data_IF_741284191250
#
_entry.id   IF_741284191250
#
_cell.length_a   1.000
_cell.length_b   1.000
_cell.length_c   1.000
_cell.angle_alpha   90.00
_cell.angle_beta   90.00
_cell.angle_gamma   90.00
#
_symmetry.space_group_name_H-M   'P 1'
#
loop_
_entity.id
_entity.type
_entity.pdbx_description
1 polymer ?
#
# COMPACT_ATOMS: atom_id res chain seq x y z
N UNK A 1 -23.75 14.51 12.66
CA UNK A 1 -22.52 13.66 11.99
C UNK A 1 -22.10 12.62 12.98
N UNK A 2 -22.22 11.81 13.32
CA UNK A 2 -21.17 11.19 14.52
C UNK A 2 -20.48 9.90 13.78
N UNK A 3 -19.93 9.77 12.46
CA UNK A 3 -19.08 8.48 12.20
C UNK A 3 -17.67 8.59 12.83
N UNK A 4 -17.15 7.61 13.80
CA UNK A 4 -15.75 7.37 13.77
C UNK A 4 -14.86 7.04 12.88
N UNK A 5 -14.31 7.23 12.36
CA UNK A 5 -13.29 7.40 11.34
C UNK A 5 -11.77 7.49 11.31
N UNK A 6 -11.16 6.33 10.86
CA UNK A 6 -9.00 6.24 10.98
C UNK A 6 -8.97 7.17 10.33
N UNK A 7 -7.75 8.24 10.39
CA UNK A 7 -7.34 9.29 9.44
C UNK A 7 -5.85 8.95 9.46
N UNK A 8 -4.98 9.19 8.54
CA UNK A 8 -3.56 9.05 8.45
C UNK A 8 -2.74 10.33 8.15
N UNK A 9 -2.08 10.95 9.06
CA UNK A 9 -1.29 12.30 8.84
C UNK A 9 0.27 11.57 8.25
N UNK A 10 0.53 12.92 7.20
CA UNK A 10 1.77 12.10 7.05
C UNK A 10 2.56 13.81 6.56
N UNK A 11 3.84 13.83 6.82
CA UNK A 11 4.85 15.06 6.61
C UNK A 11 5.23 15.09 4.89
N UNK A 12 6.09 16.02 4.47
CA UNK A 12 6.47 15.96 3.21
C UNK A 12 7.87 14.89 3.33
N UNK A 13 8.47 14.67 4.26
CA UNK A 13 9.59 13.93 4.68
C UNK A 13 9.43 12.73 4.20
N UNK A 14 8.10 12.38 5.10
CA UNK A 14 7.32 11.07 5.01
C UNK A 14 7.47 10.96 3.89
N UNK A 15 6.45 11.22 3.09
CA UNK A 15 6.41 11.24 1.27
C UNK A 15 7.32 10.80 0.87
N UNK A 16 8.16 11.98 0.43
CA UNK A 16 9.52 11.06 0.00
C UNK A 16 10.16 9.61 0.41
N UNK A 17 10.40 9.65 1.69
CA UNK A 17 10.64 8.75 1.99
C UNK A 17 9.84 7.37 1.52
N UNK A 18 8.68 7.35 1.32
CA UNK A 18 7.77 5.96 1.27
C UNK A 18 7.95 5.92 -0.11
N UNK A 19 8.08 7.25 -1.11
CA UNK A 19 8.76 7.10 -2.74
C UNK A 19 9.89 6.41 -2.73
N UNK A 20 10.97 7.12 -1.95
CA UNK A 20 12.65 5.99 -2.43
C UNK A 20 12.51 4.69 -2.13
N UNK A 21 11.57 4.57 -0.64
CA UNK A 21 11.98 3.40 -0.30
C UNK A 21 11.12 1.88 -0.75
N UNK A 22 10.12 2.89 -2.04
CA UNK A 22 9.29 1.12 -2.75
C UNK A 22 10.15 0.13 -3.03
N UNK A 23 10.02 -0.86 -2.90
CA UNK A 23 10.34 -2.31 -3.30
C UNK A 23 10.06 -2.84 -4.44
N UNK A 24 9.37 -1.53 -5.60
CA UNK A 24 8.87 -2.45 -7.07
C UNK A 24 9.06 -1.56 -7.59
N UNK A 25 10.35 -0.62 -8.00
CA UNK A 25 10.58 0.39 -8.39
C UNK A 25 9.89 0.14 -10.18
N UNK A 26 10.57 -1.42 -10.55
CA UNK A 26 10.30 -1.55 -11.86
C UNK A 26 8.59 -1.73 -12.39
N UNK A 27 8.08 -1.75 -11.50
CA UNK A 27 6.03 -1.98 -11.43
C UNK A 27 6.22 -0.53 -11.03
N UNK A 28 6.13 0.42 -9.99
CA UNK A 28 5.76 1.68 -10.23
C UNK A 28 6.64 2.92 -11.42
N UNK A 29 7.47 2.19 -12.18
CA UNK A 29 7.72 2.95 -13.71
C UNK A 29 6.86 2.42 -14.85
N UNK A 30 6.78 0.89 -14.90
CA UNK A 30 5.50 0.06 -16.25
C UNK A 30 4.56 0.72 -15.92
N UNK A 31 3.77 0.09 -14.65
CA UNK A 31 2.34 0.62 -14.52
C UNK A 31 2.02 1.15 -13.42
N UNK A 32 1.96 2.63 -13.04
CA UNK A 32 1.87 3.37 -12.12
C UNK A 32 0.10 3.36 -11.50
N UNK A 33 -0.51 3.07 -12.06
CA UNK A 33 -1.95 2.83 -12.15
C UNK A 33 -2.29 1.42 -11.46
N UNK A 34 -1.49 0.58 -11.70
CA UNK A 34 -1.75 -0.37 -10.78
C UNK A 34 -0.44 -1.10 -9.74
N UNK A 35 -0.01 0.01 -9.32
CA UNK A 35 0.34 -0.32 -7.94
C UNK A 35 -0.34 0.78 -7.07
N UNK A 36 -0.25 0.22 -5.60
CA UNK A 36 -0.99 0.67 -4.55
C UNK A 36 -0.16 0.75 -3.16
N UNK A 37 0.02 1.66 -2.37
CA UNK A 37 0.58 1.63 -0.95
C UNK A 37 -0.54 1.67 -0.10
N UNK A 38 -0.52 0.93 0.95
CA UNK A 38 -1.32 0.62 1.31
C UNK A 38 -0.72 1.09 2.79
N UNK A 39 -1.69 2.70 3.16
CA UNK A 39 -0.74 3.33 5.13
C UNK A 39 -0.90 2.42 5.87
N UNK A 40 0.05 1.42 6.55
CA UNK A 40 -1.11 1.36 7.51
C UNK A 40 -0.30 1.37 8.96
N UNK A 41 -1.45 1.52 10.33
CA UNK A 41 -1.31 1.87 11.24
C UNK A 41 -0.25 0.90 12.28
N UNK A 42 0.63 0.06 12.02
CA UNK A 42 1.32 -0.26 12.92
C UNK A 42 2.35 -1.65 11.56
N UNK A 43 3.28 -1.41 11.55
CA UNK A 43 4.33 -1.88 10.73
C UNK A 43 4.01 -3.70 10.75
N UNK A 44 3.98 -4.43 9.94
CA UNK A 44 3.27 -5.63 9.79
C UNK A 44 4.53 -6.30 10.40
N UNK A 45 4.32 -7.78 10.79
CA UNK A 45 5.87 -8.74 11.04
C UNK A 45 5.59 -9.55 9.90
N UNK A 46 7.21 -9.96 9.63
CA UNK A 46 7.37 -10.83 8.44
C UNK A 46 6.78 -11.80 8.30
N UNK A 47 6.38 -12.53 9.50
CA UNK A 47 5.96 -13.71 8.87
C UNK A 47 4.20 -13.62 8.90
N UNK A 48 4.07 -12.39 8.86
CA UNK A 48 2.21 -12.16 8.37
C UNK A 48 2.31 -11.44 7.14
N UNK A 49 3.37 -11.34 6.61
CA UNK A 49 3.89 -10.41 5.26
C UNK A 49 3.62 -12.29 4.07
N UNK A 50 4.51 -12.94 4.83
CA UNK A 50 4.81 -14.26 4.46
C UNK A 50 3.42 -14.74 3.71
N UNK A 51 2.59 -14.95 5.49
CA UNK A 51 1.12 -15.88 5.53
C UNK A 51 0.37 -15.22 4.29
N UNK A 52 -0.01 -13.31 3.85
CA UNK A 52 -0.55 -13.11 3.09
C UNK A 52 0.32 -13.38 1.62
N UNK A 53 1.30 -13.26 1.26
CA UNK A 53 1.90 -13.57 0.13
C UNK A 53 1.44 -15.02 -0.09
N UNK A 54 1.48 -16.16 0.68
CA UNK A 54 1.08 -17.45 0.01
C UNK A 54 -0.24 -17.54 0.04
N UNK A 55 -1.24 -16.60 0.35
CA UNK A 55 -2.57 -16.75 0.25
C UNK A 55 -3.16 -15.95 -1.13
N UNK A 56 -2.47 -15.52 -1.89
CA UNK A 56 -2.34 -14.90 -3.10
C UNK A 56 -2.44 -15.87 -3.66
N UNK A 57 -3.62 -16.16 -4.50
CA UNK A 57 -3.66 -17.09 -5.43
C UNK A 57 -4.05 -16.46 -7.11
N UNK A 58 -4.01 -15.01 -6.88
CA UNK A 58 -3.71 -14.23 -8.17
C UNK A 58 -2.18 -13.89 -8.93
N UNK A 59 -2.25 -12.88 -9.94
CA UNK A 59 -1.26 -12.36 -10.28
C UNK A 59 -0.79 -11.00 -9.34
N UNK A 60 -1.21 -10.91 -8.32
CA UNK A 60 -1.08 -9.49 -7.41
C UNK A 60 0.62 -9.84 -6.79
N UNK A 61 1.54 -9.21 -6.32
CA UNK A 61 2.76 -8.62 -5.72
C UNK A 61 2.51 -8.07 -4.77
N UNK A 62 3.17 -8.52 -3.54
CA UNK A 62 3.19 -7.82 -2.58
C UNK A 62 4.23 -7.85 -1.96
N UNK A 63 4.98 -6.61 -1.75
CA UNK A 63 6.07 -6.42 -0.90
C UNK A 63 5.90 -5.36 1.07
N UNK A 64 6.61 -5.36 1.32
CA UNK A 64 6.19 -4.71 3.18
C UNK A 64 7.95 -3.65 3.16
N UNK A 65 7.56 -2.13 3.04
CA UNK A 65 8.58 -1.77 4.22
C UNK A 65 8.00 -0.70 5.17
N UNK A 66 8.79 -0.83 6.87
CA UNK A 66 8.07 0.13 7.33
C UNK A 66 6.61 -0.32 7.50
N UNK A 67 5.83 0.43 7.75
CA UNK A 67 4.35 1.04 7.86
C UNK A 67 3.59 0.76 6.68
N UNK A 68 4.42 0.37 5.47
CA UNK A 68 3.65 0.45 4.46
C UNK A 68 3.78 -0.97 3.57
N UNK A 69 2.68 -1.23 2.74
CA UNK A 69 2.32 -2.40 1.65
C UNK A 69 2.16 -2.20 0.79
N UNK A 70 3.34 -2.78 -0.74
CA UNK A 70 3.09 -2.50 -1.58
C UNK A 70 2.37 -3.06 -2.44
N UNK A 71 1.56 -3.05 -3.50
CA UNK A 71 0.60 -3.97 -3.57
C UNK A 71 0.52 -3.74 -5.50
N UNK A 72 0.93 -5.09 -5.68
CA UNK A 72 0.59 -4.97 -8.19
C UNK A 72 -1.28 -5.39 -8.32
N UNK A 73 -1.77 -4.97 -8.86
CA UNK A 73 -2.86 -5.75 -9.11
C UNK A 73 -2.79 -5.53 -10.68
N UNK A 74 -1.73 -6.77 -10.96
CA UNK A 74 -1.46 -6.79 -12.51
C UNK A 74 -3.44 -6.58 -13.81
N UNK A 75 -4.30 -7.40 -13.07
CA UNK A 75 -5.02 -7.20 -13.86
C UNK A 75 -6.54 -6.07 -13.30
N UNK A 76 -5.70 -5.02 -12.45
CA UNK A 76 -7.12 -4.23 -12.06
C UNK A 76 -6.96 -4.07 -10.68
N UNK A 77 -7.89 -3.41 -9.47
CA UNK A 77 -7.48 -3.61 -8.30
C UNK A 77 -9.03 -4.71 -7.89
N UNK A 78 -10.12 -4.02 -9.19
CA UNK A 78 -11.82 -4.07 -8.94
C UNK A 78 -11.78 -5.52 -9.30
N UNK A 79 -11.03 -6.08 -9.71
CA UNK A 79 -10.97 -7.80 -10.34
C UNK A 79 -10.26 -8.72 -9.30
N UNK A 80 -9.18 -8.03 -8.28
CA UNK A 80 -9.27 -8.85 -7.06
C UNK A 80 -9.60 -9.37 -6.64
N UNK A 81 -9.38 -10.88 -6.16
CA UNK A 81 -9.26 -11.42 -4.48
C UNK A 81 -8.65 -10.90 -3.65
N UNK A 82 -7.69 -9.79 -3.49
CA UNK A 82 -6.98 -9.18 -2.38
C UNK A 82 -7.34 -8.43 -2.06
N UNK A 83 -8.60 -8.19 -1.34
CA UNK A 83 -9.02 -7.14 -0.77
C UNK A 83 -8.71 -6.43 0.34
N UNK A 84 -8.86 -5.53 0.77
CA UNK A 84 -8.68 -4.54 2.20
C UNK A 84 -8.68 -5.55 2.91
N UNK A 85 -10.08 -5.91 3.01
CA UNK A 85 -10.11 -6.84 4.14
C UNK A 85 -9.44 -8.08 4.50
N UNK A 86 -9.06 -8.48 3.51
CA UNK A 86 -8.06 -9.85 3.25
C UNK A 86 -7.40 -9.36 4.52
N UNK A 87 -6.50 -8.30 3.02
CA UNK A 87 -5.11 -7.90 3.76
C UNK A 87 -5.03 -7.40 5.23
N UNK A 88 -5.97 -6.71 5.58
CA UNK A 88 -5.70 -6.13 7.47
C UNK A 88 -6.23 -7.40 7.87
N UNK A 89 -6.71 -8.64 7.30
CA UNK A 89 -6.82 -9.37 8.41
C UNK A 89 -5.87 -10.65 9.06
N UNK A 90 -5.12 -10.91 7.62
CA UNK A 90 -3.84 -11.11 7.49
C UNK A 90 -2.84 -10.41 8.20
N UNK A 91 -2.82 -9.65 8.16
CA UNK A 91 -1.57 -8.59 8.54
C UNK A 91 -1.83 -8.33 10.23
N UNK A 92 -3.08 -8.23 10.83
CA UNK A 92 -3.15 -7.65 12.16
C UNK A 92 -3.66 -6.26 12.69
N UNK A 93 -3.53 -5.52 11.47
CA UNK A 93 -3.23 -3.65 11.04
C UNK A 93 -4.40 -3.48 10.09
N UNK A 94 -4.82 -2.41 10.55
CA UNK A 94 -6.11 -1.43 9.64
C UNK A 94 -4.70 -0.42 8.88
N UNK A 95 -5.16 -0.63 7.67
CA UNK A 95 -5.15 0.17 6.63
C UNK A 95 -5.76 0.77 5.89
N UNK A 96 -4.90 1.79 5.04
CA UNK A 96 -5.84 3.07 3.65
C UNK A 96 -4.96 2.74 2.39
N UNK A 97 -5.49 1.97 1.37
CA UNK A 97 -4.88 1.93 0.45
C UNK A 97 -4.61 3.34 -0.85
N UNK A 98 -3.59 4.02 -1.42
CA UNK A 98 -3.77 4.58 -2.43
C UNK A 98 -2.99 4.49 -3.51
N UNK A 99 -3.60 4.47 -4.97
CA UNK A 99 -3.06 4.41 -6.04
C UNK A 99 -1.46 5.51 -6.06
N UNK A 100 -0.48 4.54 -6.46
CA UNK A 100 0.88 5.44 -6.65
C UNK A 100 0.67 6.47 -7.20
N UNK A 101 0.03 6.75 -8.81
CA UNK A 101 -0.25 8.30 -9.14
C UNK A 101 -0.46 9.18 -8.26
N UNK A 102 -1.42 8.96 -6.94
CA UNK A 102 -1.88 9.62 -6.49
C UNK A 102 -0.89 9.82 -4.99
N UNK A 103 -0.29 9.03 -4.81
CA UNK A 103 1.02 9.34 -4.00
C UNK A 103 1.86 10.25 -4.76
N UNK A 104 2.62 9.74 -5.79
CA UNK A 104 3.46 11.29 -6.25
C UNK A 104 2.85 12.45 -6.06
N UNK A 105 1.58 12.42 -6.50
CA UNK A 105 0.90 13.81 -6.75
C UNK A 105 0.42 14.58 -5.21
N UNK A 106 0.32 13.69 -4.45
CA UNK A 106 0.52 14.17 -2.89
C UNK A 106 2.10 14.52 -2.45
N UNK A 107 2.83 13.96 -3.08
CA UNK A 107 4.32 14.13 -2.44
C UNK A 107 4.91 15.89 -3.05
N UNK A 108 4.46 15.62 -4.33
CA UNK A 108 4.15 17.12 -5.37
C UNK A 108 3.89 18.11 -4.87
N UNK A 109 2.23 17.58 -4.47
CA UNK A 109 2.05 19.21 -3.42
C UNK A 109 2.01 19.87 -1.95
N UNK A 110 3.36 18.73 -1.27
CA UNK A 110 3.80 19.05 -0.12
C UNK A 110 5.03 19.86 -0.53
N UNK A 111 6.10 19.73 -1.83
CA UNK A 111 7.12 20.17 -2.11
C UNK A 111 7.14 22.17 -1.89
N UNK A 112 7.54 22.65 -1.43
CA UNK A 112 7.37 24.36 -1.53
C UNK A 112 8.31 24.71 -1.97
#
# INVERSE_FOLDING_TARGET
>A
FHVAVDYFVRTAEEWETIIARNPLPNEAERDPSHLVVVFLKKAPEAKDVQALQAAISGPEMVRSDGKQLYVVYPAGIGTSKLTNTLIERKLGTRGTGRNWNTVLKLAALTQT
#
